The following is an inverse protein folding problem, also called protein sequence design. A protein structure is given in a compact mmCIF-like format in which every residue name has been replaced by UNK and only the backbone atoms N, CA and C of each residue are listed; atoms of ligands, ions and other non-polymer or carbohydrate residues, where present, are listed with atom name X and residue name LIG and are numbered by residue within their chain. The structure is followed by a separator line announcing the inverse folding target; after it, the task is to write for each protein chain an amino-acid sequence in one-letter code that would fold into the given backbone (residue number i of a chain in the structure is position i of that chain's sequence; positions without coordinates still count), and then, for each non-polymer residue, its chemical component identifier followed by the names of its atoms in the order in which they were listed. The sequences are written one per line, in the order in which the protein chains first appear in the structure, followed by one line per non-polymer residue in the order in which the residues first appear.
data_IF_478707661022
#
_entry.id   IF_478707661022
#
_cell.length_a   1.000
_cell.length_b   1.000
_cell.length_c   1.000
_cell.angle_alpha   90.00
_cell.angle_beta   90.00
_cell.angle_gamma   90.00
#
_symmetry.space_group_name_H-M   'P 1'
#
loop_
_entity.id
_entity.type
_entity.pdbx_description
1 polymer ?
#
# COMPACT_ATOMS: atom_id res chain seq x y z
N UNK A 1 3.68 -27.90 -11.66
CA UNK A 1 2.20 -27.05 -12.56
C UNK A 1 2.40 -25.89 -11.33
N UNK A 2 1.48 -24.38 -11.67
CA UNK A 2 1.72 -23.43 -10.88
C UNK A 2 0.12 -23.25 -10.48
N UNK A 3 -0.07 -23.44 -9.26
CA UNK A 3 -1.36 -22.84 -8.82
C UNK A 3 -1.64 -21.67 -7.95
N UNK A 4 -1.15 -21.48 -7.07
CA UNK A 4 -1.07 -20.39 -6.23
C UNK A 4 -0.44 -18.89 -7.07
N UNK A 5 -1.22 -18.14 -7.89
CA UNK A 5 -1.12 -17.12 -8.83
C UNK A 5 -0.56 -15.99 -8.40
N UNK A 6 -1.28 -15.12 -7.57
CA UNK A 6 -0.95 -13.95 -6.69
C UNK A 6 -1.78 -13.60 -5.30
N UNK A 7 -1.39 -12.89 -4.29
CA UNK A 7 -2.38 -12.68 -3.54
C UNK A 7 -2.41 -11.27 -3.27
N UNK A 8 -3.70 -10.70 -3.06
CA UNK A 8 -4.05 -9.45 -2.56
C UNK A 8 -4.25 -9.10 -1.17
N UNK A 9 -3.62 -7.83 -0.71
CA UNK A 9 -4.61 -7.74 0.71
C UNK A 9 -5.87 -6.96 0.73
N UNK A 10 -7.04 -6.92 1.45
CA UNK A 10 -7.88 -6.58 1.82
C UNK A 10 -8.08 -5.74 3.49
N UNK A 11 -8.27 -4.41 2.46
CA UNK A 11 -8.34 -3.67 3.85
C UNK A 11 -9.89 -2.90 3.95
N UNK A 12 -10.27 -2.78 5.23
CA UNK A 12 -11.66 -2.25 5.36
C UNK A 12 -11.32 -1.04 5.39
N UNK A 13 -12.06 0.10 4.66
CA UNK A 13 -12.09 1.10 4.52
C UNK A 13 -13.09 2.33 5.05
N UNK A 14 -12.90 3.31 5.48
CA UNK A 14 -14.47 3.75 5.71
C UNK A 14 -14.88 4.24 4.36
N UNK A 15 -14.44 5.32 3.10
CA UNK A 15 -15.75 5.79 2.09
C UNK A 15 -14.71 5.48 1.51
N UNK A 16 -15.34 4.52 0.10
CA UNK A 16 -14.46 3.59 -1.26
C UNK A 16 -13.55 5.41 -2.03
N UNK A 17 -14.88 6.29 -1.95
CA UNK A 17 -14.36 7.34 -2.96
C UNK A 17 -12.89 7.57 -2.57
N UNK A 18 -12.70 8.39 -1.17
CA UNK A 18 -11.78 8.74 -1.02
C UNK A 18 -10.30 7.89 -1.19
N UNK A 19 -10.71 6.70 -0.48
CA UNK A 19 -9.74 5.86 -0.66
C UNK A 19 -9.45 5.64 -2.06
N UNK A 20 -9.86 5.31 -2.79
CA UNK A 20 -9.64 5.02 -4.23
C UNK A 20 -8.97 6.40 -4.91
N UNK A 21 -9.23 7.26 -4.55
CA UNK A 21 -8.67 8.65 -5.17
C UNK A 21 -7.50 8.59 -4.32
N UNK A 22 -7.40 8.24 -3.32
CA UNK A 22 -5.82 8.21 -2.77
C UNK A 22 -4.98 7.63 -3.49
N UNK A 23 -5.03 6.67 -3.91
CA UNK A 23 -4.24 5.21 -4.68
C UNK A 23 -4.30 5.86 -6.29
N UNK A 24 -5.31 5.98 -6.49
CA UNK A 24 -4.91 6.90 -7.98
C UNK A 24 -4.30 7.99 -8.07
N UNK A 25 -5.09 8.86 -7.58
CA UNK A 25 -4.24 10.49 -7.60
C UNK A 25 -2.90 10.30 -6.72
N UNK A 26 -2.19 9.70 -5.79
CA UNK A 26 -1.15 9.72 -5.24
C UNK A 26 -0.34 8.20 -5.23
N UNK A 27 -0.78 7.65 -5.77
CA UNK A 27 -0.01 6.52 -5.63
C UNK A 27 0.78 6.01 -7.39
N UNK A 28 -0.15 6.67 -7.97
CA UNK A 28 -0.33 6.39 -9.19
C UNK A 28 -1.28 4.75 -9.53
N UNK A 29 -2.14 4.41 -8.70
CA UNK A 29 -2.36 2.89 -8.95
C UNK A 29 -3.97 3.44 -9.77
N UNK A 30 -4.12 2.28 -10.69
CA UNK A 30 -5.64 2.24 -11.44
C UNK A 30 -6.22 1.34 -10.91
N UNK A 31 -7.44 1.92 -11.31
CA UNK A 31 -8.91 0.99 -10.57
C UNK A 31 -9.07 -0.29 -11.60
N UNK A 32 -8.98 -1.45 -11.00
CA UNK A 32 -8.79 -2.53 -12.11
C UNK A 32 -10.11 -3.42 -11.66
N UNK A 33 -11.07 -3.15 -10.53
CA UNK A 33 -12.51 -3.33 -10.35
C UNK A 33 -13.14 -2.49 -9.35
N UNK A 34 -14.04 -2.38 -9.68
CA UNK A 34 -15.11 -1.30 -8.96
C UNK A 34 -16.98 -1.82 -8.92
N UNK A 35 -16.81 -2.14 -7.50
CA UNK A 35 -18.70 -2.80 -7.55
C UNK A 35 -19.14 -2.54 -6.18
N UNK A 36 -20.67 -3.11 -6.54
CA UNK A 36 -21.82 -3.18 -7.67
C UNK A 36 -21.84 -1.94 -8.47
N UNK A 37 -21.88 -1.38 -9.83
CA UNK A 37 -22.04 -0.85 -10.56
C UNK A 37 -22.98 0.40 -10.02
N UNK A 38 -24.01 0.62 -9.24
CA UNK A 38 -25.11 1.08 -9.12
C UNK A 38 -24.82 2.12 -7.66
N UNK A 39 -23.96 1.37 -6.76
CA UNK A 39 -23.91 1.95 -5.32
C UNK A 39 -22.23 1.18 -4.93
N UNK A 40 -21.62 1.15 -5.53
CA UNK A 40 -19.81 0.14 -4.96
C UNK A 40 -19.51 0.85 -3.82
N UNK A 41 -19.28 -0.34 -3.52
CA UNK A 41 -18.52 -0.12 -2.24
C UNK A 41 -17.50 -1.04 -1.91
N UNK A 42 -17.03 -1.61 -2.70
CA UNK A 42 -15.48 -2.03 -2.91
C UNK A 42 -15.07 -2.05 -4.08
N UNK A 43 -13.46 -1.84 -4.34
CA UNK A 43 -12.89 -2.05 -5.46
C UNK A 43 -11.45 -2.81 -5.22
N UNK A 44 -10.78 -3.03 -6.52
CA UNK A 44 -9.36 -3.92 -6.55
C UNK A 44 -8.26 -2.24 -6.80
N UNK A 45 -7.19 -1.97 -6.80
CA UNK A 45 -6.73 -1.05 -7.12
C UNK A 45 -4.81 -1.28 -7.58
N UNK A 46 -4.46 -1.25 -8.31
CA UNK A 46 -3.24 -1.64 -8.81
C UNK A 46 -2.46 -0.88 -9.71
N UNK A 47 -0.78 -1.26 -9.62
CA UNK A 47 -0.04 -0.87 -10.37
C UNK A 47 0.71 -2.06 -10.20
N UNK A 48 1.53 -2.34 -11.48
CA UNK A 48 2.22 -3.18 -12.35
C UNK A 48 1.67 -4.70 -11.81
N UNK A 49 2.95 -4.98 -10.94
CA UNK A 49 2.31 -6.97 -10.76
C UNK A 49 1.41 -6.68 -9.00
N UNK A 50 0.77 -5.56 -8.81
CA UNK A 50 0.38 -5.64 -6.98
C UNK A 50 -1.12 -5.05 -7.57
N UNK A 51 -1.65 -5.41 -6.26
CA UNK A 51 -3.09 -5.33 -6.51
C UNK A 51 -3.27 -5.07 -4.94
N UNK A 52 -4.54 -4.42 -4.60
CA UNK A 52 -4.90 -4.10 -2.82
C UNK A 52 -6.43 -3.90 -3.42
N UNK A 53 -7.53 -4.46 -2.08
CA UNK A 53 -8.78 -4.87 -2.56
C UNK A 53 -9.40 -3.94 -1.12
N UNK A 54 -10.18 -2.88 -1.40
CA UNK A 54 -10.48 -1.59 -0.63
C UNK A 54 -12.02 -1.98 -0.43
N UNK A 55 -12.62 -2.23 0.93
CA UNK A 55 -14.15 -2.45 1.00
C UNK A 55 -14.90 -1.45 1.89
N UNK A 56 -15.63 -0.84 1.51
CA UNK A 56 -16.29 -0.24 2.91
C UNK A 56 -17.87 -0.81 3.17
N UNK A 57 -17.04 -1.79 4.23
CA UNK A 57 -19.13 -2.67 4.93
C UNK A 57 -20.09 -1.87 5.29
N UNK A 58 -19.50 -1.14 5.96
CA UNK A 58 -20.50 -0.19 6.69
C UNK A 58 -20.48 0.95 7.53
N UNK A 59 -20.78 2.00 7.82
CA UNK A 59 -20.56 3.43 8.46
C UNK A 59 -19.91 2.91 9.43
N UNK A 60 -20.30 1.84 10.46
CA UNK A 60 -20.09 2.15 11.55
C UNK A 60 -18.85 0.79 11.65
N UNK A 61 -18.62 0.37 10.55
CA UNK A 61 -17.27 -0.76 10.78
C UNK A 61 -15.94 0.32 10.38
N UNK A 62 -15.29 0.58 11.26
CA UNK A 62 -14.11 1.23 10.60
C UNK A 62 -12.58 0.55 10.76
N UNK A 63 -11.54 1.34 9.85
CA UNK A 63 -10.42 0.75 9.33
C UNK A 63 -9.46 0.63 10.87
N UNK A 64 -8.72 -0.96 10.87
CA UNK A 64 -8.35 -0.41 12.22
C UNK A 64 -6.55 -1.15 11.50
N UNK A 65 -5.80 0.32 11.39
CA UNK A 65 -4.06 -0.23 10.58
C UNK A 65 -3.48 -1.17 12.18
N UNK A 66 -2.66 -1.82 11.67
CA UNK A 66 -1.81 -2.54 12.37
C UNK A 66 -0.94 -1.52 13.54
N UNK A 67 -0.83 0.14 13.26
CA UNK A 67 -0.24 0.69 14.08
C UNK A 67 -1.12 0.98 15.08
N UNK A 68 -2.23 1.38 15.15
CA UNK A 68 -2.79 1.44 16.21
C UNK A 68 -2.93 0.41 17.03
N UNK A 69 -2.48 -0.76 16.44
CA UNK A 69 -2.70 -2.21 17.88
C UNK A 69 -1.05 -2.17 18.44
N UNK A 70 -0.20 -2.30 17.76
CA UNK A 70 1.06 -2.26 17.97
C UNK A 70 2.06 -1.53 17.36
N UNK A 71 2.83 -0.85 18.27
CA UNK A 71 4.36 -0.25 17.39
C UNK A 71 5.08 -0.91 17.35
N UNK A 72 5.31 -2.21 17.30
CA UNK A 72 6.68 -2.93 16.55
C UNK A 72 5.63 -3.49 14.84
N UNK A 73 4.48 -3.68 14.86
CA UNK A 73 4.34 -4.13 13.71
C UNK A 73 3.03 -2.72 12.93
N UNK A 74 3.60 -2.24 12.22
CA UNK A 74 2.65 -1.18 11.98
C UNK A 74 2.26 -1.09 10.46
N UNK A 75 3.56 -1.73 10.15
CA UNK A 75 2.89 -2.19 8.72
C UNK A 75 1.46 -3.07 8.02
N UNK A 76 0.75 -2.63 7.38
CA UNK A 76 0.06 -3.37 6.78
C UNK A 76 0.57 -4.01 5.49
N UNK A 77 0.88 -3.95 4.88
CA UNK A 77 1.22 -4.41 3.48
C UNK A 77 3.32 -4.03 3.24
N UNK A 78 3.62 -5.15 2.86
CA UNK A 78 4.90 -4.69 2.74
C UNK A 78 4.87 -5.15 1.03
N UNK A 79 5.78 -4.22 0.71
CA UNK A 79 5.04 -3.65 -1.20
C UNK A 79 6.69 -3.80 -1.51
N UNK A 80 7.08 -4.88 -2.07
CA UNK A 80 8.42 -5.48 -2.70
C UNK A 80 9.09 -4.12 -3.87
N UNK A 81 10.20 -3.24 -4.00
CA UNK A 81 10.00 -2.25 -4.56
C UNK A 81 11.34 -2.28 -5.60
N UNK A 82 11.29 -2.45 -6.91
CA UNK A 82 12.70 -2.10 -7.84
C UNK A 82 13.75 -1.57 -7.46
N UNK A 83 13.03 -0.22 -7.46
CA UNK A 83 13.42 1.15 -7.36
C UNK A 83 12.96 2.01 -6.32
N UNK A 84 13.07 2.19 -5.22
CA UNK A 84 12.52 1.89 -4.22
C UNK A 84 12.85 4.44 -4.06
N UNK A 85 14.29 4.40 -4.50
CA UNK A 85 14.56 5.70 -4.28
C UNK A 85 13.22 6.77 -5.64
N UNK A 86 13.24 6.10 -6.70
CA UNK A 86 12.86 6.50 -7.93
C UNK A 86 11.61 6.64 -7.27
N UNK A 87 10.63 5.80 -6.84
CA UNK A 87 9.58 6.08 -6.46
C UNK A 87 9.31 6.95 -5.37
N UNK A 88 10.05 6.91 -4.69
CA UNK A 88 10.10 7.87 -3.41
C UNK A 88 9.52 8.82 -3.74
N UNK A 89 10.40 9.50 -4.87
CA UNK A 89 10.49 10.73 -5.35
C UNK A 89 9.52 11.14 -6.13
N UNK A 90 8.96 9.90 -6.54
CA UNK A 90 7.48 10.14 -7.65
C UNK A 90 6.47 10.76 -6.49
N UNK A 91 6.57 10.05 -5.49
CA UNK A 91 5.41 10.06 -3.78
C UNK A 91 5.39 11.38 -3.83
N UNK A 92 6.38 11.90 -3.51
CA UNK A 92 6.90 12.91 -2.82
C UNK A 92 6.36 14.67 -3.73
N UNK A 93 6.54 13.92 -5.21
CA UNK A 93 6.07 15.08 -5.62
C UNK A 93 4.89 15.15 -5.98
N UNK A 94 3.61 13.87 -5.88
CA UNK A 94 2.42 14.00 -5.84
C UNK A 94 1.78 14.19 -4.67
N UNK A 95 2.78 14.90 -3.28
CA UNK A 95 2.39 15.38 -2.37
C UNK A 95 2.05 14.06 -1.14
N UNK A 96 2.39 13.00 -1.42
CA UNK A 96 2.26 11.91 -0.59
C UNK A 96 3.08 12.36 0.87
N UNK A 97 2.30 12.13 2.13
CA UNK A 97 3.24 12.21 3.46
C UNK A 97 3.68 10.96 3.59
N UNK A 98 5.00 11.09 4.22
CA UNK A 98 5.49 9.89 4.68
C UNK A 98 5.20 9.53 6.18
N UNK A 99 5.12 8.58 6.40
CA UNK A 99 5.74 8.29 7.98
C UNK A 99 6.97 7.97 8.34
N UNK A 100 7.78 7.50 7.22
CA UNK A 100 8.99 7.50 7.33
C UNK A 100 9.89 8.13 5.79
N UNK A 101 10.55 8.53 5.51
CA UNK A 101 10.93 8.88 4.04
C UNK A 101 11.88 7.70 4.09
N UNK A 102 12.40 7.67 2.76
CA UNK A 102 13.53 6.58 2.32
C UNK A 102 15.18 6.62 2.78
N UNK A 103 14.96 5.17 3.69
CA UNK A 103 16.43 5.06 3.87
C UNK A 103 16.31 3.84 4.33
N UNK A 104 17.71 3.49 4.98
CA UNK A 104 18.02 2.05 5.16
C UNK A 104 17.85 1.74 6.66
N UNK A 105 16.72 0.68 6.76
CA UNK A 105 16.24 0.63 8.08
C UNK A 105 17.17 -0.77 8.91
N UNK A 106 16.93 -1.11 9.93
CA UNK A 106 17.51 -2.45 10.79
C UNK A 106 17.31 -3.43 10.37
N UNK A 107 16.13 -4.00 9.50
CA UNK A 107 16.04 -5.31 8.62
C UNK A 107 16.86 -5.33 7.55
N UNK A 108 17.95 -4.55 7.50
CA UNK A 108 18.51 -4.54 5.80
C UNK A 108 17.53 -4.49 4.39
N UNK A 109 16.44 -3.47 5.10
CA UNK A 109 15.67 -3.18 3.91
C UNK A 109 16.29 -1.50 3.78
N UNK A 110 15.90 -1.17 2.03
CA UNK A 110 15.60 0.09 1.69
C UNK A 110 14.44 0.04 0.92
N UNK A 111 14.28 1.48 1.92
CA UNK A 111 12.70 1.61 1.69
C UNK A 111 11.99 2.48 2.39
N UNK A 112 10.48 3.11 2.17
CA UNK A 112 9.58 4.30 2.75
C UNK A 112 8.40 3.67 3.17
N UNK A 113 7.79 4.42 4.29
CA UNK A 113 6.18 4.05 4.72
C UNK A 113 5.68 5.49 4.24
N UNK A 114 4.76 4.78 4.05
CA UNK A 114 3.08 5.72 3.93
C UNK A 114 2.10 5.46 4.53
N UNK A 115 1.22 6.52 4.83
CA UNK A 115 -0.16 6.42 5.29
C UNK A 115 -0.87 6.33 4.29
N UNK A 116 -2.37 5.46 3.73
CA UNK A 116 -2.93 5.68 2.99
C UNK A 116 -4.24 6.75 3.74
N UNK A 117 -5.72 6.84 2.69
CA UNK A 117 -6.23 7.34 3.29
C UNK A 117 -7.59 7.15 4.64
N UNK A 118 -7.17 5.85 4.67
CA UNK A 118 -7.74 5.49 5.93
C UNK A 118 -6.82 4.91 7.27
N UNK A 119 -5.49 5.38 7.05
CA UNK A 119 -4.34 5.41 8.11
C UNK A 119 -3.42 3.45 8.02
N UNK A 120 -3.64 3.19 7.09
CA UNK A 120 -2.99 1.73 6.38
C UNK A 120 -1.51 2.12 6.28
N UNK A 121 -0.32 1.77 6.71
CA UNK A 121 0.90 1.84 6.30
C UNK A 121 0.84 0.81 5.56
N UNK A 122 1.85 1.30 4.52
CA UNK A 122 2.11 0.45 3.07
C UNK A 122 3.79 0.90 3.49
N UNK A 123 4.45 -0.49 3.39
CA UNK A 123 6.09 0.07 3.39
C UNK A 123 6.47 -0.59 1.40
N UNK A 124 7.46 0.37 1.23
CA UNK A 124 8.26 0.27 0.19
C UNK A 124 9.34 -0.03 -0.34
N UNK A 125 9.60 -0.99 0.04
CA UNK A 125 10.83 -1.40 -0.41
C UNK A 125 11.82 -2.20 -0.96
N UNK A 126 13.00 -2.58 -0.46
CA UNK A 126 13.66 -4.24 -0.60
C UNK A 126 15.01 -4.17 0.01
N UNK A 127 15.31 -5.66 -0.39
CA UNK A 127 16.83 -5.08 0.68
C UNK A 127 18.02 -4.08 -0.05
N UNK A 128 19.11 -4.58 0.61
CA UNK A 128 20.02 -2.95 0.53
C UNK A 128 21.52 -3.65 -0.60
N UNK A 129 21.16 -2.75 -1.11
CA UNK A 129 22.26 -3.33 -2.81
C UNK A 129 23.90 -3.64 -2.42
N UNK A 130 24.08 -3.11 -1.10
CA UNK A 130 25.40 -3.61 -0.42
C UNK A 130 25.55 -5.11 0.00
N UNK A 131 24.86 -5.91 -0.26
CA UNK A 131 24.41 -7.19 -0.17
C UNK A 131 24.46 -8.04 -1.13
N UNK A 132 25.46 -8.22 -1.78
CA UNK A 132 25.55 -8.66 -3.42
C UNK A 132 25.26 -10.40 -2.77
N UNK A 133 25.89 -11.22 -1.91
CA UNK A 133 25.60 -12.61 -2.24
C UNK A 133 24.21 -13.09 -1.35
N UNK A 134 23.38 -11.82 -1.53
CA UNK A 134 21.67 -12.16 -0.74
C UNK A 134 21.01 -12.68 -2.46
N UNK A 135 21.83 -12.96 -3.29
CA UNK A 135 21.37 -13.43 -4.57
C UNK A 135 21.43 -15.39 -4.39
#
# INVERSE_FOLDING_TARGET
MTNLTYIMPCFIIADLKISVSFYVDKLGFKVRYMGPDDNPYWAIVGRDNISIMLKAVAPDIKPIPNRTRHEWAPSDAYISTAEPDTLFEEYRSNGVVFGKPIHDNSDDLRGFEIQDADGYVLFFGRPRLSQPEMS
#
